data_IF_254654036967
#
_entry.id   IF_254654036967
#
_cell.length_a   1.000
_cell.length_b   1.000
_cell.length_c   1.000
_cell.angle_alpha   90.00
_cell.angle_beta   90.00
_cell.angle_gamma   90.00
#
_symmetry.space_group_name_H-M   'P 1'
#
loop_
_entity.id
_entity.type
_entity.pdbx_description
1 polymer ?
#
# COMPACT_ATOMS: atom_id res chain seq x y z
N UNK A 1 49.72 -7.54 35.41
CA UNK A 1 50.62 -8.65 35.35
C UNK A 1 49.40 -9.70 36.50
N UNK A 2 48.69 -10.26 35.17
CA UNK A 2 48.35 -12.14 35.17
C UNK A 2 47.47 -12.06 33.98
N UNK A 3 48.07 -13.22 33.74
CA UNK A 3 47.53 -14.23 32.57
C UNK A 3 46.47 -14.57 32.40
N UNK A 4 46.18 -14.75 30.71
CA UNK A 4 44.99 -15.52 30.06
C UNK A 4 45.89 -16.57 29.68
N UNK A 5 45.16 -17.64 29.90
CA UNK A 5 45.47 -19.40 29.17
C UNK A 5 44.97 -19.11 27.99
N UNK A 6 45.89 -19.51 26.83
CA UNK A 6 46.12 -19.92 25.63
C UNK A 6 45.53 -21.69 25.84
N UNK A 7 43.99 -21.88 26.03
CA UNK A 7 43.89 -22.91 25.09
C UNK A 7 42.29 -23.07 24.70
N UNK A 8 41.94 -22.61 23.14
CA UNK A 8 40.91 -22.47 22.81
C UNK A 8 40.94 -22.60 21.28
N UNK A 9 42.15 -22.72 20.89
CA UNK A 9 42.10 -22.81 19.40
C UNK A 9 42.93 -24.22 18.52
N UNK A 10 42.26 -24.92 19.23
CA UNK A 10 42.46 -26.91 18.56
C UNK A 10 41.61 -27.44 18.90
N UNK A 11 40.27 -27.11 18.81
CA UNK A 11 38.92 -28.04 18.13
C UNK A 11 38.33 -27.73 17.07
N UNK A 12 39.23 -26.22 16.37
CA UNK A 12 38.50 -26.30 15.09
C UNK A 12 38.61 -26.96 13.59
N UNK A 13 40.00 -27.52 13.52
CA UNK A 13 40.62 -28.09 12.82
C UNK A 13 40.01 -29.54 12.20
N UNK A 14 39.29 -30.53 13.11
CA UNK A 14 39.03 -31.58 13.02
C UNK A 14 37.56 -32.21 12.62
N UNK A 15 37.07 -31.09 12.14
CA UNK A 15 35.23 -31.61 11.34
C UNK A 15 35.15 -31.09 9.99
N UNK A 16 36.68 -31.43 9.22
CA UNK A 16 36.34 -30.67 7.78
C UNK A 16 36.93 -32.05 7.14
N UNK A 17 37.25 -33.07 7.79
CA UNK A 17 37.91 -34.12 7.20
C UNK A 17 36.85 -35.66 6.59
N UNK A 18 35.40 -35.31 6.99
CA UNK A 18 34.71 -37.12 6.62
C UNK A 18 33.40 -36.68 5.49
N UNK A 19 33.24 -35.84 4.60
CA UNK A 19 32.20 -35.54 3.69
C UNK A 19 32.63 -35.47 2.37
N UNK A 20 33.75 -36.80 1.94
CA UNK A 20 34.46 -36.42 0.78
C UNK A 20 34.47 -37.98 0.47
N UNK A 21 33.66 -39.32 0.27
CA UNK A 21 33.37 -40.56 -0.52
C UNK A 21 32.22 -41.08 -0.44
N UNK A 22 31.30 -40.53 -1.44
CA UNK A 22 30.18 -41.55 -2.00
C UNK A 22 29.67 -40.96 -3.44
N UNK A 23 30.28 -41.02 -4.38
CA UNK A 23 29.85 -41.45 -5.79
C UNK A 23 30.86 -41.70 -6.55
N UNK A 24 30.27 -43.33 -6.47
CA UNK A 24 30.34 -44.26 -7.93
C UNK A 24 30.14 -45.50 -7.94
N UNK A 25 28.84 -45.72 -8.97
CA UNK A 25 28.32 -47.29 -9.30
C UNK A 25 27.25 -46.89 -9.67
N UNK A 26 26.47 -47.05 -10.59
CA UNK A 26 26.95 -47.68 -12.09
C UNK A 26 25.73 -48.13 -12.56
N UNK A 27 25.63 -47.93 -14.06
CA UNK A 27 24.99 -47.92 -14.84
C UNK A 27 24.23 -49.61 -14.86
N UNK A 28 23.02 -49.95 -15.46
CA UNK A 28 22.65 -50.69 -16.13
C UNK A 28 21.45 -50.52 -17.06
N UNK A 29 21.73 -50.87 -18.17
CA UNK A 29 20.82 -50.87 -19.36
C UNK A 29 20.15 -52.25 -19.00
N UNK A 30 18.70 -52.02 -20.24
CA UNK A 30 17.85 -53.20 -20.28
C UNK A 30 17.09 -52.57 -21.49
N UNK A 31 17.14 -53.16 -22.04
CA UNK A 31 16.38 -53.24 -23.82
C UNK A 31 15.31 -54.01 -23.48
N UNK A 32 14.22 -53.71 -24.55
CA UNK A 32 13.08 -54.43 -25.07
C UNK A 32 12.47 -53.54 -25.75
N UNK A 33 12.09 -54.45 -26.65
CA UNK A 33 11.68 -53.95 -28.34
C UNK A 33 9.93 -54.15 -28.08
N UNK A 34 8.96 -53.85 -29.35
CA UNK A 34 7.89 -52.98 -29.15
C UNK A 34 6.54 -54.04 -29.42
N UNK A 35 5.63 -53.23 -29.50
CA UNK A 35 4.38 -54.02 -30.22
C UNK A 35 3.48 -53.34 -30.61
N UNK A 36 3.05 -52.84 -31.68
CA UNK A 36 1.63 -53.34 -32.23
C UNK A 36 0.97 -51.90 -32.90
N UNK A 37 0.69 -51.63 -33.57
CA UNK A 37 -0.12 -50.76 -34.77
C UNK A 37 -1.34 -50.90 -34.34
N UNK A 38 -2.31 -49.81 -34.04
CA UNK A 38 -3.76 -49.58 -34.31
C UNK A 38 -4.14 -48.36 -34.63
N UNK A 39 -4.40 -48.25 -36.22
CA UNK A 39 -5.62 -47.39 -36.77
C UNK A 39 -5.93 -45.99 -36.60
N UNK A 40 -5.21 -45.49 -37.40
CA UNK A 40 -5.96 -44.05 -37.65
C UNK A 40 -7.33 -43.99 -38.10
N UNK A 41 -8.05 -43.46 -37.16
CA UNK A 41 -9.74 -42.60 -37.74
C UNK A 41 -9.19 -41.14 -38.16
N UNK A 42 -10.28 -40.57 -39.14
CA UNK A 42 -10.12 -39.34 -39.60
C UNK A 42 -10.27 -38.06 -39.01
N UNK A 43 -9.79 -37.40 -38.54
CA UNK A 43 -10.05 -36.05 -38.12
C UNK A 43 -11.17 -35.39 -38.73
N UNK A 44 -12.19 -34.62 -38.03
CA UNK A 44 -12.86 -33.64 -39.20
C UNK A 44 -12.35 -31.82 -38.67
N UNK A 45 -11.88 -32.14 -40.15
CA UNK A 45 -11.44 -30.43 -40.52
C UNK A 45 -11.94 -29.08 -39.76
N UNK A 46 -11.73 -28.69 -38.82
CA UNK A 46 -11.98 -27.43 -37.89
C UNK A 46 -11.20 -26.41 -38.18
N UNK A 47 -12.33 -25.58 -38.97
CA UNK A 47 -11.08 -24.27 -38.91
C UNK A 47 -10.55 -23.42 -37.95
N UNK A 48 -9.55 -22.97 -38.28
CA UNK A 48 -8.59 -22.71 -36.96
C UNK A 48 -9.31 -21.14 -36.85
N UNK A 49 -9.83 -20.78 -35.93
CA UNK A 49 -9.96 -19.63 -35.56
C UNK A 49 -8.46 -19.05 -35.02
N UNK A 50 -8.17 -18.07 -35.54
CA UNK A 50 -7.47 -17.03 -35.39
C UNK A 50 -7.51 -16.54 -34.41
N UNK A 51 -7.43 -16.95 -33.09
CA UNK A 51 -7.70 -15.61 -31.79
C UNK A 51 -6.37 -14.93 -32.13
N UNK A 52 -6.76 -13.34 -32.61
CA UNK A 52 -5.89 -12.82 -32.31
C UNK A 52 -5.47 -12.82 -30.58
N UNK A 53 -4.29 -12.91 -30.81
CA UNK A 53 -3.58 -12.73 -28.85
C UNK A 53 -3.30 -11.11 -29.05
N UNK A 54 -4.57 -10.43 -28.38
CA UNK A 54 -4.32 -9.18 -27.81
C UNK A 54 -2.81 -8.90 -27.53
N UNK A 55 -2.10 -7.88 -27.74
CA UNK A 55 -1.25 -8.10 -27.48
C UNK A 55 -0.92 -6.78 -25.88
N UNK A 56 -0.70 -7.86 -25.20
CA UNK A 56 -0.53 -7.28 -24.07
C UNK A 56 -0.30 -6.22 -23.35
N UNK A 57 -0.80 -5.33 -23.60
CA UNK A 57 0.21 -3.52 -22.52
C UNK A 57 0.93 -3.37 -21.50
N UNK A 58 2.64 -3.17 -22.10
CA UNK A 58 2.76 -3.50 -20.45
C UNK A 58 2.55 -2.50 -19.22
N UNK A 59 2.94 -3.52 -18.22
CA UNK A 59 2.39 -3.07 -17.35
C UNK A 59 2.39 -1.91 -16.26
N UNK A 60 3.39 -1.39 -17.33
CA UNK A 60 3.87 -0.11 -16.67
C UNK A 60 2.74 1.30 -17.18
N UNK A 61 1.51 1.07 -18.20
CA UNK A 61 0.74 1.65 -18.94
C UNK A 61 -0.71 1.68 -17.80
N UNK A 62 -0.71 0.58 -17.09
CA UNK A 62 -2.06 1.20 -15.77
C UNK A 62 -1.79 1.48 -14.77
N UNK A 63 -2.64 2.06 -14.11
CA UNK A 63 -2.29 2.19 -12.57
C UNK A 63 -1.98 1.02 -12.07
N UNK A 64 -0.97 0.97 -11.38
CA UNK A 64 -0.41 0.12 -10.61
C UNK A 64 -1.08 0.21 -9.30
N UNK A 65 -1.98 0.98 -8.75
CA UNK A 65 -2.59 1.12 -7.17
C UNK A 65 -4.14 0.55 -7.06
N UNK A 66 -4.66 0.30 -8.67
CA UNK A 66 -6.00 0.66 -9.13
C UNK A 66 -5.87 -1.06 -10.30
N UNK A 67 -5.47 -1.25 -10.91
CA UNK A 67 -5.88 -2.14 -12.04
C UNK A 67 -6.10 -1.68 -13.41
N UNK A 68 -6.52 -0.19 -13.37
CA UNK A 68 -7.43 0.13 -14.39
C UNK A 68 -6.54 1.16 -15.57
N UNK A 69 -6.83 1.20 -16.42
CA UNK A 69 -6.14 1.69 -17.46
C UNK A 69 -6.70 3.44 -17.83
N UNK A 70 -6.10 4.08 -16.76
CA UNK A 70 -6.67 5.69 -16.17
C UNK A 70 -5.69 6.86 -16.49
N UNK A 71 -4.35 6.03 -16.28
CA UNK A 71 -3.06 7.24 -16.32
C UNK A 71 -3.10 7.89 -17.41
N UNK A 72 -2.70 9.15 -17.81
CA UNK A 72 -2.02 10.04 -18.14
C UNK A 72 -0.91 9.54 -19.26
N UNK A 73 -0.89 10.35 -20.12
CA UNK A 73 0.87 9.16 -20.85
C UNK A 73 1.93 9.70 -20.17
N UNK A 74 1.93 10.91 -19.81
CA UNK A 74 2.74 11.88 -18.75
C UNK A 74 2.84 10.76 -17.41
N UNK A 75 1.94 10.38 -16.89
CA UNK A 75 2.18 9.56 -15.78
C UNK A 75 2.46 7.54 -15.96
N UNK A 76 2.40 7.28 -17.28
CA UNK A 76 2.84 6.01 -17.67
C UNK A 76 4.32 5.59 -17.18
N UNK A 77 4.56 4.73 -16.22
CA UNK A 77 5.99 4.40 -16.16
C UNK A 77 6.25 4.95 -14.82
N UNK A 78 5.84 5.98 -14.32
CA UNK A 78 6.05 6.91 -13.08
C UNK A 78 5.54 6.38 -12.20
N UNK A 79 6.47 6.81 -10.71
CA UNK A 79 5.82 6.34 -9.75
C UNK A 79 4.89 7.00 -9.11
N UNK A 80 3.91 6.87 -7.94
CA UNK A 80 2.89 7.66 -7.22
C UNK A 80 3.54 8.83 -6.38
N UNK A 81 2.61 9.43 -5.98
CA UNK A 81 2.79 10.69 -4.77
C UNK A 81 2.02 10.08 -3.34
N UNK A 82 2.56 9.57 -2.65
CA UNK A 82 1.84 9.95 -1.47
C UNK A 82 2.20 11.46 -0.70
N UNK A 83 0.78 11.74 -0.01
CA UNK A 83 0.64 12.96 0.62
C UNK A 83 0.13 12.92 2.21
N UNK A 84 0.63 13.03 3.05
CA UNK A 84 0.52 13.16 4.37
C UNK A 84 -0.82 14.06 4.83
N UNK A 85 -1.96 13.38 4.95
CA UNK A 85 -3.12 14.17 5.32
C UNK A 85 -3.76 14.18 7.27
N UNK A 86 -4.26 15.06 7.82
CA UNK A 86 -4.38 15.67 8.76
C UNK A 86 -5.83 14.61 8.85
N UNK A 87 -6.12 14.32 9.59
CA UNK A 87 -7.69 13.82 10.11
C UNK A 87 -8.08 13.77 11.77
N UNK A 88 -7.70 14.91 12.13
CA UNK A 88 -8.00 14.98 13.21
C UNK A 88 -9.73 15.60 12.91
N UNK A 89 -10.41 15.82 13.94
CA UNK A 89 -11.86 16.49 14.05
C UNK A 89 -11.85 18.16 13.78
N UNK A 90 -11.02 18.73 14.54
CA UNK A 90 -10.66 20.28 14.30
C UNK A 90 -10.17 20.27 12.56
N UNK A 91 -9.35 19.63 11.93
CA UNK A 91 -9.39 19.76 11.13
C UNK A 91 -9.94 19.53 9.84
N UNK A 92 -11.24 18.97 10.19
CA UNK A 92 -11.86 18.81 9.14
C UNK A 92 -13.16 20.01 8.28
N UNK A 93 -13.54 20.09 7.45
CA UNK A 93 -13.40 18.74 6.16
C UNK A 93 -11.79 18.57 5.39
N UNK A 94 -11.50 18.54 4.73
CA UNK A 94 -10.23 18.45 3.88
C UNK A 94 -11.20 18.49 2.04
N UNK A 95 -9.92 19.15 1.62
CA UNK A 95 -10.00 18.84 0.06
C UNK A 95 -8.83 18.29 -0.21
N UNK A 96 -9.49 18.03 -2.00
CA UNK A 96 -8.46 17.21 -2.87
C UNK A 96 -7.57 15.97 -2.29
N UNK A 97 -8.57 15.01 -2.15
CA UNK A 97 -8.37 13.56 -1.21
C UNK A 97 -9.24 13.30 -2.66
N UNK A 98 -10.26 12.88 -2.85
CA UNK A 98 -10.71 12.13 -3.20
C UNK A 98 -10.58 11.67 -4.81
N UNK A 99 -9.71 12.15 -4.98
CA UNK A 99 -9.36 11.78 -6.34
C UNK A 99 -7.54 10.78 -6.21
N UNK A 100 -7.92 10.24 -4.37
CA UNK A 100 -6.59 9.16 -4.71
C UNK A 100 -7.22 7.59 -4.62
N UNK A 101 -5.85 7.11 -5.38
CA UNK A 101 -6.35 5.74 -5.82
C UNK A 101 -6.27 5.01 -4.52
N UNK A 102 -5.37 5.44 -3.28
CA UNK A 102 -5.01 4.49 -2.79
C UNK A 102 -4.82 4.96 -1.20
N UNK A 103 -6.06 5.07 -0.44
CA UNK A 103 -6.03 6.22 1.22
C UNK A 103 -5.41 4.83 2.46
N UNK A 104 -4.55 5.31 2.93
CA UNK A 104 -4.20 4.26 4.51
C UNK A 104 -5.20 5.62 5.68
N UNK A 105 -5.36 4.89 6.26
CA UNK A 105 -4.98 5.82 7.92
C UNK A 105 -4.83 4.15 8.97
N UNK A 106 -4.51 5.36 9.62
CA UNK A 106 -3.53 4.83 10.82
C UNK A 106 -4.02 5.10 12.17
N UNK A 107 -4.55 4.87 13.32
CA UNK A 107 -4.35 5.78 14.37
C UNK A 107 -2.77 5.94 14.72
N UNK A 108 -2.38 7.04 15.12
CA UNK A 108 -1.23 8.00 15.91
C UNK A 108 -1.70 8.31 17.56
N UNK A 109 -0.77 9.67 17.66
CA UNK A 109 -1.03 9.75 19.40
C UNK A 109 -2.24 10.35 19.67
N UNK A 110 -2.36 10.14 20.84
CA UNK A 110 -3.66 10.45 21.41
C UNK A 110 -4.82 10.17 20.72
N UNK A 111 -4.59 8.70 20.43
CA UNK A 111 -5.89 7.97 20.12
C UNK A 111 -6.83 8.61 18.62
N UNK A 112 -6.03 9.66 17.87
CA UNK A 112 -6.58 9.87 16.75
C UNK A 112 -5.62 9.49 15.55
N UNK A 113 -6.50 9.65 14.36
CA UNK A 113 -6.28 9.01 13.23
C UNK A 113 -5.48 10.53 12.32
N UNK A 114 -4.35 9.51 11.49
CA UNK A 114 -3.94 10.21 10.39
C UNK A 114 -3.96 9.52 9.02
N UNK A 115 -3.92 9.92 7.77
CA UNK A 115 -4.67 9.46 6.44
C UNK A 115 -3.22 9.79 5.85
N UNK A 116 -3.34 8.82 4.73
CA UNK A 116 -1.79 9.20 3.46
C UNK A 116 -2.52 8.95 2.41
N UNK A 117 -2.86 10.06 1.08
CA UNK A 117 -3.48 9.63 0.21
C UNK A 117 -2.24 9.64 -0.97
N UNK A 118 -2.66 8.31 -1.77
CA UNK A 118 -1.90 8.33 -2.96
C UNK A 118 -2.16 8.29 -4.00
N UNK A 119 -1.40 8.87 -4.84
CA UNK A 119 -2.30 9.28 -6.71
C UNK A 119 -0.82 8.24 -7.19
N UNK A 120 -1.62 7.80 -8.35
CA UNK A 120 -0.52 7.17 -9.26
C UNK A 120 -0.44 8.43 -10.55
N UNK A 121 -1.30 9.12 -10.65
CA UNK A 121 -1.31 9.72 -12.02
C UNK A 121 -0.97 11.46 -11.18
N UNK A 122 0.29 11.96 -11.03
CA UNK A 122 0.89 12.80 -10.74
C UNK A 122 0.83 14.45 -11.25
N UNK A 123 0.34 14.20 -12.35
CA UNK A 123 0.20 15.32 -13.24
C UNK A 123 -1.58 15.55 -12.95
N UNK A 124 -2.26 15.05 -12.66
CA UNK A 124 -3.42 15.21 -11.87
C UNK A 124 -4.24 15.70 -11.00
N UNK A 125 -3.10 15.46 -9.82
CA UNK A 125 -3.39 15.53 -8.23
C UNK A 125 -3.80 17.22 -8.26
N UNK A 126 -4.89 17.41 -7.12
CA UNK A 126 -5.94 18.45 -6.73
C UNK A 126 -4.34 19.49 -5.69
N UNK A 127 -5.11 20.40 -5.75
CA UNK A 127 -4.69 21.20 -4.11
C UNK A 127 -4.99 19.96 -3.00
N UNK A 128 -4.48 19.68 -2.00
CA UNK A 128 -4.36 19.04 -1.29
C UNK A 128 -4.39 19.48 -0.03
N UNK A 129 -6.04 19.71 0.90
CA UNK A 129 -5.25 20.19 2.53
C UNK A 129 -5.95 19.05 2.98
N UNK A 130 -5.90 19.17 4.39
CA UNK A 130 -4.59 20.12 5.00
C UNK A 130 -3.69 18.50 5.15
N UNK A 131 -2.43 19.39 4.78
CA UNK A 131 -1.19 18.17 4.60
C UNK A 131 -0.30 18.23 5.81
N UNK A 132 -0.15 17.18 7.05
CA UNK A 132 0.65 16.68 8.06
C UNK A 132 1.30 16.21 8.31
N UNK A 133 1.95 16.34 9.98
CA UNK A 133 3.54 15.44 9.93
C UNK A 133 3.34 14.36 9.30
N UNK A 134 4.80 13.75 9.00
CA UNK A 134 5.12 12.09 9.02
C UNK A 134 4.91 11.27 10.54
N UNK A 135 4.80 10.32 10.37
CA UNK A 135 4.67 8.92 11.56
C UNK A 135 5.13 7.98 10.83
N UNK A 136 6.31 7.26 12.01
CA UNK A 136 7.48 6.39 11.29
C UNK A 136 6.95 5.29 10.03
N UNK A 137 5.67 4.71 10.42
CA UNK A 137 5.09 3.58 9.56
C UNK A 137 4.83 4.17 8.28
N UNK A 138 4.44 5.42 8.10
CA UNK A 138 3.66 5.62 6.70
C UNK A 138 4.98 6.01 5.61
N UNK A 139 6.26 6.41 5.70
CA UNK A 139 7.20 6.23 4.94
C UNK A 139 7.47 4.68 4.49
N UNK A 140 7.59 3.84 5.86
CA UNK A 140 7.44 2.50 5.18
C UNK A 140 6.61 1.86 4.49
N UNK A 141 5.68 2.41 4.52
CA UNK A 141 4.17 1.83 3.61
C UNK A 141 4.32 2.66 2.12
N UNK A 142 4.48 3.92 1.90
CA UNK A 142 5.29 4.49 0.62
C UNK A 142 6.03 4.09 0.43
N UNK A 143 7.59 3.63 0.73
CA UNK A 143 8.68 2.83 0.28
C UNK A 143 7.82 1.72 -0.03
N UNK A 144 7.25 0.71 0.43
CA UNK A 144 6.56 0.07 0.01
C UNK A 144 5.94 -0.17 -1.91
N UNK A 145 5.39 0.86 -2.03
CA UNK A 145 5.05 1.30 -3.33
C UNK A 145 5.87 1.80 -4.56
N UNK A 146 6.76 2.57 -3.55
CA UNK A 146 8.10 3.22 -4.71
C UNK A 146 7.15 4.77 -4.54
N UNK A 147 6.86 5.39 -4.11
CA UNK A 147 6.36 6.55 -3.63
C UNK A 147 7.25 7.92 -3.41
N UNK A 148 6.79 8.71 -4.10
CA UNK A 148 7.58 10.37 -3.81
C UNK A 148 6.99 10.69 -2.68
N UNK A 149 7.68 11.06 -1.46
CA UNK A 149 6.39 10.95 -0.15
C UNK A 149 6.34 12.43 0.38
N UNK A 150 5.51 13.05 0.44
CA UNK A 150 4.94 14.65 0.93
C UNK A 150 4.77 14.53 2.37
N UNK A 151 5.11 15.22 3.14
CA UNK A 151 4.71 15.44 4.46
C UNK A 151 4.64 17.20 5.00
N UNK A 152 4.42 17.46 5.90
CA UNK A 152 4.71 19.15 6.60
C UNK A 152 5.13 18.72 8.39
N UNK A 153 6.31 18.49 8.46
CA UNK A 153 7.05 18.28 9.67
C UNK A 153 7.04 17.11 9.73
N UNK A 154 7.86 16.51 10.50
CA UNK A 154 8.47 15.07 11.16
C UNK A 154 8.70 15.04 12.55
N UNK A 155 8.01 13.66 13.02
CA UNK A 155 8.48 13.36 14.48
C UNK A 155 10.42 13.26 14.44
N UNK A 156 11.51 14.22 15.31
CA UNK A 156 12.55 14.33 15.06
C UNK A 156 13.47 13.17 15.47
N UNK A 157 12.71 11.93 16.10
CA UNK A 157 13.41 10.92 16.45
C UNK A 157 12.81 9.62 15.30
N UNK A 158 11.84 9.01 15.74
CA UNK A 158 11.05 7.71 15.16
C UNK A 158 10.70 8.65 13.47
N UNK A 159 10.36 9.49 13.22
CA UNK A 159 9.60 9.83 11.99
C UNK A 159 11.46 9.91 10.90
N UNK A 160 12.29 10.69 11.45
CA UNK A 160 13.66 10.74 10.36
C UNK A 160 14.14 9.57 10.50
N UNK A 161 14.25 8.91 11.14
CA UNK A 161 15.20 7.30 11.27
C UNK A 161 14.20 6.72 10.59
N UNK A 162 12.88 6.77 9.97
CA UNK A 162 12.16 5.59 9.30
C UNK A 162 12.48 6.80 7.87
N UNK A 163 12.34 8.01 7.80
CA UNK A 163 12.91 8.47 6.21
C UNK A 163 14.08 8.58 5.83
N UNK A 164 15.37 7.89 6.92
CA UNK A 164 16.38 7.64 6.21
C UNK A 164 17.04 5.92 6.13
N UNK A 165 15.86 5.20 7.19
CA UNK A 165 16.44 3.58 6.62
C UNK A 165 14.98 3.31 5.39
N UNK A 166 14.62 3.56 5.23
CA UNK A 166 13.52 3.61 3.71
C UNK A 166 14.20 4.26 2.68
N UNK A 167 15.03 5.18 2.55
CA UNK A 167 15.55 5.91 1.65
C UNK A 167 14.97 6.12 0.84
N UNK A 168 13.77 6.86 1.61
CA UNK A 168 12.24 7.28 0.12
C UNK A 168 12.97 8.55 -0.03
N UNK A 169 12.39 8.85 -1.28
CA UNK A 169 12.39 10.28 -2.03
C UNK A 169 11.13 11.12 -1.07
N UNK A 170 11.48 12.08 -0.52
CA UNK A 170 10.37 12.78 -0.06
C UNK A 170 11.13 14.26 0.19
N UNK A 171 9.81 15.05 0.61
CA UNK A 171 10.25 16.57 1.26
C UNK A 171 9.44 16.27 2.27
N UNK A 172 9.60 17.56 3.13
CA UNK A 172 8.91 17.67 3.89
C UNK A 172 8.98 19.34 4.05
N UNK A 173 7.64 20.06 4.23
CA UNK A 173 7.23 21.31 4.12
C UNK A 173 7.92 22.02 5.52
N UNK A 174 8.05 21.42 6.05
CA UNK A 174 8.71 22.23 7.74
C UNK A 174 10.03 22.37 7.36
N UNK A 175 11.01 21.83 6.77
CA UNK A 175 12.25 21.59 6.94
C UNK A 175 12.64 22.45 5.53
N UNK A 176 12.13 21.91 3.87
CA UNK A 176 12.15 22.14 2.66
C UNK A 176 11.18 22.91 2.42
N UNK A 177 10.73 24.41 2.90
CA UNK A 177 9.30 24.85 2.87
C UNK A 177 9.61 25.50 0.83
N UNK A 178 9.04 24.32 -0.05
CA UNK A 178 9.33 25.30 -1.39
C UNK A 178 7.87 25.66 -2.06
N UNK A 179 8.02 26.97 -2.04
CA UNK A 179 6.61 28.30 -2.47
C UNK A 179 6.26 27.45 -3.37
N UNK A 180 6.92 26.75 -4.63
CA UNK A 180 5.55 26.16 -5.66
C UNK A 180 5.03 24.97 -5.51
N UNK A 181 5.47 24.57 -4.21
CA UNK A 181 4.66 23.49 -4.14
C UNK A 181 3.81 23.21 -2.72
N UNK A 182 4.06 24.00 -1.58
CA UNK A 182 3.68 24.71 -0.51
C UNK A 182 2.68 25.73 -0.26
N UNK A 183 1.73 25.76 0.36
CA UNK A 183 1.04 27.14 0.63
C UNK A 183 0.42 26.85 2.35
N UNK A 184 0.01 28.23 2.78
CA UNK A 184 -0.88 28.01 3.93
C UNK A 184 -2.31 28.70 3.00
N UNK A 185 -3.42 27.84 3.45
CA UNK A 185 -5.04 28.45 2.80
C UNK A 185 -5.28 29.03 3.46
N UNK A 186 -5.45 30.92 2.79
CA UNK A 186 -5.47 31.80 3.92
C UNK A 186 -7.46 31.66 4.12
N UNK A 187 -8.43 31.44 3.75
CA UNK A 187 -9.68 31.09 4.29
C UNK A 187 -9.82 30.20 5.29
N UNK A 188 -8.47 28.85 5.73
CA UNK A 188 -8.70 28.00 6.35
C UNK A 188 -7.92 28.88 7.66
N UNK A 189 -6.63 30.13 7.44
CA UNK A 189 -6.04 30.67 8.44
C UNK A 189 -7.34 31.63 9.45
N UNK A 190 -8.05 31.67 8.56
CA UNK A 190 -9.57 32.15 9.39
C UNK A 190 -10.13 31.52 10.62
N UNK A 191 -10.21 30.43 10.12
CA UNK A 191 -10.92 29.41 11.12
C UNK A 191 -10.56 28.45 12.00
N UNK A 192 -9.38 27.80 11.10
CA UNK A 192 -8.50 27.03 11.59
C UNK A 192 -7.13 27.62 12.64
N UNK A 193 -6.64 26.91 13.75
CA UNK A 193 -5.27 27.30 13.81
C UNK A 193 -3.89 26.59 12.91
N UNK A 194 -3.16 27.31 12.46
CA UNK A 194 -1.81 27.59 11.65
C UNK A 194 -1.76 25.81 10.93
N UNK A 195 -1.49 25.17 11.75
CA UNK A 195 -0.81 23.71 11.83
C UNK A 195 -2.31 22.95 10.57
N UNK A 196 -3.53 23.63 10.72
CA UNK A 196 -4.26 23.15 9.95
C UNK A 196 -4.85 23.22 8.82
N UNK A 197 -3.78 24.41 8.09
CA UNK A 197 -3.82 24.94 6.93
C UNK A 197 -2.71 24.96 6.04
N UNK A 198 -1.64 23.83 6.30
CA UNK A 198 -0.70 23.55 5.23
C UNK A 198 -1.41 22.86 4.00
N UNK A 199 -1.06 23.14 2.76
CA UNK A 199 -1.69 22.72 1.45
C UNK A 199 -0.07 22.10 0.49
N UNK A 200 -0.78 21.46 -0.22
CA UNK A 200 0.21 20.81 -1.58
C UNK A 200 -0.54 21.54 -2.70
N UNK A 201 0.03 22.55 -3.65
CA UNK A 201 -0.66 22.87 -4.58
C UNK A 201 0.30 21.97 -5.98
N UNK A 202 -1.13 20.49 -6.18
CA UNK A 202 -0.93 19.30 -6.65
C UNK A 202 -0.76 19.79 -8.25
N UNK A 203 -1.34 20.70 -8.97
CA UNK A 203 -0.88 20.91 -10.15
C UNK A 203 0.79 21.65 -10.60
N UNK A 204 1.39 22.13 -9.64
CA UNK A 204 2.54 22.23 -9.08
C UNK A 204 3.59 21.46 -9.37
N UNK A 205 3.23 20.10 -8.79
CA UNK A 205 4.30 19.03 -8.58
C UNK A 205 4.66 18.75 -10.40
N UNK A 206 4.08 18.43 -11.01
CA UNK A 206 5.18 18.06 -12.37
C UNK A 206 6.26 19.13 -12.73
N UNK A 207 5.79 20.34 -12.54
CA UNK A 207 7.15 21.49 -12.66
C UNK A 207 8.50 21.07 -11.17
N UNK A 208 8.04 21.15 -9.96
CA UNK A 208 8.47 21.31 -8.82
C UNK A 208 9.43 19.24 -9.02
N UNK A 209 9.19 18.60 -9.40
CA UNK A 209 10.07 17.00 -10.13
C UNK A 209 10.59 18.03 -10.85
N UNK A 210 10.06 18.37 -11.97
CA UNK A 210 11.23 19.02 -13.01
C UNK A 210 12.61 19.73 -12.72
N UNK A 211 12.37 20.88 -11.85
CA UNK A 211 13.30 21.99 -11.29
C UNK A 211 14.19 20.95 -10.58
N UNK A 212 13.97 20.41 -9.19
CA UNK A 212 14.67 19.38 -8.83
C UNK A 212 15.42 18.33 -9.18
N UNK A 213 14.55 17.88 -10.58
CA UNK A 213 16.02 17.05 -11.13
C UNK A 213 15.41 15.40 -10.50
N UNK A 214 14.58 15.61 -9.90
CA UNK A 214 13.87 14.17 -8.61
C UNK A 214 12.87 13.01 -10.17
N UNK A 215 14.08 11.92 -10.35
CA UNK A 215 13.74 10.72 -11.05
C UNK A 215 12.18 10.26 -10.42
N UNK A 216 11.94 10.67 -11.15
CA UNK A 216 9.54 10.08 -11.64
C UNK A 216 9.61 8.49 -11.85
N UNK A 217 10.58 7.74 -12.54
CA UNK A 217 10.71 7.00 -12.77
C UNK A 217 10.37 5.83 -12.05
N UNK A 218 9.88 4.18 -11.69
CA UNK A 218 10.14 3.31 -11.15
C UNK A 218 11.48 2.87 -10.56
N UNK A 219 11.76 2.90 -9.56
CA UNK A 219 13.18 2.32 -9.48
C UNK A 219 13.01 0.37 -9.81
N UNK A 220 14.36 0.10 -10.58
CA UNK A 220 14.51 -1.42 -11.06
C UNK A 220 13.62 -2.27 -10.28
N UNK A 221 13.02 -3.38 -11.13
CA UNK A 221 11.97 -4.25 -10.20
C UNK A 221 11.22 -3.76 -9.54
N UNK A 222 10.73 -2.52 -9.63
CA UNK A 222 9.34 -1.87 -8.75
C UNK A 222 8.38 -1.47 -9.61
N UNK A 223 8.49 -2.40 -10.87
CA UNK A 223 7.62 -2.13 -12.07
C UNK A 223 6.56 -2.74 -11.84
N UNK A 224 6.04 -3.84 -11.08
CA UNK A 224 4.99 -4.92 -10.88
C UNK A 224 4.11 -4.15 -10.73
N UNK A 225 2.50 -4.99 -10.30
CA UNK A 225 1.50 -4.17 -9.37
C UNK A 225 1.88 -4.50 -8.26
N UNK A 226 0.91 -3.62 -7.11
CA UNK A 226 1.46 -3.80 -5.89
C UNK A 226 0.13 -5.11 -5.24
N UNK A 227 -1.18 -4.90 -6.00
CA UNK A 227 -1.76 -6.09 -5.85
C UNK A 227 -1.79 -7.04 -7.20
N UNK A 228 -2.09 -7.92 -6.78
CA UNK A 228 -3.07 -8.90 -7.97
C UNK A 228 -4.65 -8.75 -8.33
N UNK A 229 -4.32 -7.71 -9.89
CA UNK A 229 -5.99 -7.35 -9.64
C UNK A 229 -7.01 -8.09 -10.59
N UNK A 230 -7.69 -8.10 -10.26
CA UNK A 230 -9.05 -8.68 -11.52
C UNK A 230 -9.66 -8.00 -11.39
N UNK A 231 -10.59 -8.03 -12.44
CA UNK A 231 -12.35 -7.77 -12.98
C UNK A 231 -13.06 -7.65 -11.70
N UNK A 232 -13.54 -6.37 -11.20
CA UNK A 232 -14.73 -6.64 -9.69
C UNK A 232 -16.02 -7.52 -9.71
N UNK A 233 -15.88 -8.44 -8.97
CA UNK A 233 -16.78 -9.19 -8.26
C UNK A 233 -16.63 -9.21 -6.79
N UNK A 234 -18.16 -10.03 -6.51
CA UNK A 234 -18.38 -10.70 -4.90
C UNK A 234 -16.52 -10.67 -4.26
N UNK A 235 -16.31 -11.15 -3.24
CA UNK A 235 -15.32 -11.96 -3.08
C UNK A 235 -15.12 -12.79 -2.19
N UNK A 236 -16.27 -13.01 -1.74
CA UNK A 236 -17.13 -14.32 -0.92
C UNK A 236 -18.50 -14.52 -0.97
N UNK A 237 -19.17 -15.67 -0.28
CA UNK A 237 -20.93 -15.40 -0.32
C UNK A 237 -21.17 -14.40 0.82
N UNK A 238 -20.21 -14.46 2.11
CA UNK A 238 -20.76 -13.50 2.83
C UNK A 238 -20.83 -12.12 2.67
N UNK A 239 -22.26 -11.71 3.41
CA UNK A 239 -22.50 -10.25 2.28
C UNK A 239 -22.09 -8.95 3.66
N UNK A 240 -21.61 -8.05 3.66
CA UNK A 240 -21.20 -7.71 4.07
C UNK A 240 -21.40 -6.03 3.78
N UNK A 241 -22.71 -5.28 4.26
CA UNK A 241 -23.03 -3.91 3.88
C UNK A 241 -22.64 -2.88 4.63
N UNK A 242 -22.21 -3.25 5.76
CA UNK A 242 -21.18 -1.81 6.86
C UNK A 242 -20.52 -2.76 7.89
N UNK A 243 -19.54 -2.12 7.90
CA UNK A 243 -18.24 -2.26 8.87
C UNK A 243 -17.79 -1.06 9.18
N UNK A 244 -17.24 -1.29 10.68
CA UNK A 244 -16.90 -0.36 11.39
C UNK A 244 -15.67 -0.21 12.37
N UNK A 245 -14.54 0.38 11.68
CA UNK A 245 -13.27 0.32 12.60
C UNK A 245 -12.85 1.06 13.22
N UNK A 246 -12.54 0.53 14.33
CA UNK A 246 -12.47 1.05 15.93
C UNK A 246 -11.28 2.01 16.16
N UNK A 247 -10.31 2.82 16.05
CA UNK A 247 -9.18 2.83 16.12
C UNK A 247 -8.95 3.59 17.66
N UNK A 248 -9.91 4.28 18.50
CA UNK A 248 -9.89 4.50 19.29
C UNK A 248 -11.23 4.93 20.02
N UNK A 249 -11.86 4.86 21.38
CA UNK A 249 -12.68 4.98 21.96
C UNK A 249 -13.62 6.27 21.31
N UNK A 250 -12.69 7.03 20.52
CA UNK A 250 -13.26 8.90 19.94
C UNK A 250 -13.07 8.70 18.65
N UNK A 251 -12.40 8.06 17.84
CA UNK A 251 -12.04 7.97 16.69
C UNK A 251 -12.15 6.14 15.67
N UNK A 252 -13.09 6.61 14.84
CA UNK A 252 -13.60 5.75 13.90
C UNK A 252 -14.00 5.65 12.52
N UNK A 253 -14.09 4.72 11.83
CA UNK A 253 -14.18 4.98 10.39
C UNK A 253 -15.27 4.29 10.44
N UNK A 254 -16.65 4.60 9.48
CA UNK A 254 -17.56 3.32 8.96
C UNK A 254 -17.63 3.95 7.54
N UNK A 255 -17.77 2.13 7.13
CA UNK A 255 -18.20 1.97 5.65
C UNK A 255 -19.57 1.35 5.60
N UNK A 256 -20.31 2.12 4.41
CA UNK A 256 -21.38 1.41 4.01
C UNK A 256 -21.73 1.37 2.20
N UNK A 257 -21.84 0.19 2.09
CA UNK A 257 -22.07 -0.43 0.81
C UNK A 257 -23.15 0.35 -0.23
N UNK A 258 -23.22 1.01 -1.24
CA UNK A 258 -23.87 1.25 -1.79
C UNK A 258 -23.98 0.51 -3.39
N UNK A 259 -25.16 -0.01 -3.57
CA UNK A 259 -24.93 -1.26 -4.42
C UNK A 259 -25.56 -0.89 -5.50
N UNK A 260 -25.77 0.78 -5.77
CA UNK A 260 -25.91 1.18 -7.17
C UNK A 260 -24.65 1.13 -8.11
N UNK A 261 -23.69 2.18 -7.09
CA UNK A 261 -22.23 2.41 -7.33
C UNK A 261 -21.33 1.33 -7.07
N UNK A 262 -21.23 0.16 -6.11
CA UNK A 262 -20.81 -0.61 -6.09
C UNK A 262 -19.42 -0.16 -5.17
N UNK A 263 -19.80 0.99 -4.05
CA UNK A 263 -18.82 0.95 -3.45
C UNK A 263 -18.95 1.61 -2.19
N UNK A 264 -18.06 1.65 -1.22
CA UNK A 264 -17.78 1.94 0.22
C UNK A 264 -18.00 3.46 0.47
N UNK A 265 -19.47 4.01 0.98
CA UNK A 265 -19.15 5.55 0.92
C UNK A 265 -18.52 5.27 2.76
N UNK A 266 -17.52 6.60 3.19
CA UNK A 266 -16.49 6.56 4.45
C UNK A 266 -17.31 7.38 4.68
N UNK A 267 -17.68 7.21 6.20
CA UNK A 267 -18.00 8.31 7.75
C UNK A 267 -16.67 8.14 7.99
N UNK A 268 -16.52 9.31 8.85
CA UNK A 268 -15.60 9.70 10.13
C UNK A 268 -16.12 9.90 11.10
N UNK A 269 -15.84 8.98 12.18
CA UNK A 269 -16.78 9.43 13.80
C UNK A 269 -18.29 10.23 13.57
N UNK A 270 -19.21 9.81 12.65
CA UNK A 270 -20.38 9.49 12.34
C UNK A 270 -20.81 10.36 11.58
N UNK A 271 -19.64 11.43 10.85
CA UNK A 271 -20.43 12.34 9.97
C UNK A 271 -19.97 11.51 8.17
N UNK A 272 -20.34 12.14 7.43
CA UNK A 272 -19.94 11.66 6.37
C UNK A 272 -18.49 12.44 5.70
N UNK A 273 -17.60 11.67 5.31
CA UNK A 273 -16.11 11.92 5.15
C UNK A 273 -15.96 12.88 3.49
N UNK A 274 -15.97 14.18 3.88
CA UNK A 274 -16.14 15.12 2.78
C UNK A 274 -15.25 15.11 1.99
N UNK A 275 -14.77 15.40 0.89
CA UNK A 275 -13.79 16.08 0.16
C UNK A 275 -14.61 17.97 -0.55
N UNK A 276 -14.07 18.54 -0.26
CA UNK A 276 -14.96 20.02 -0.28
C UNK A 276 -14.72 20.73 -1.47
N UNK A 277 -13.37 20.05 -2.11
CA UNK A 277 -13.08 21.19 -3.83
C UNK A 277 -14.48 19.80 -4.81
N UNK A 278 -14.27 18.65 -4.32
CA UNK A 278 -14.79 18.09 -5.11
C UNK A 278 -16.39 17.83 -4.86
N UNK A 279 -16.91 18.30 -3.67
CA UNK A 279 -18.23 18.19 -3.07
C UNK A 279 -18.10 16.46 -3.06
N UNK A 280 -17.64 15.92 -2.79
CA UNK A 280 -17.58 14.08 -2.98
C UNK A 280 -17.76 13.83 -1.56
N UNK A 281 -18.60 12.93 -1.40
CA UNK A 281 -18.11 11.76 -0.29
C UNK A 281 -16.98 10.72 -0.54
N UNK A 282 -16.22 10.48 0.17
CA UNK A 282 -14.94 9.28 0.37
C UNK A 282 -15.63 8.20 0.09
N UNK A 283 -15.34 7.44 -0.97
CA UNK A 283 -15.46 6.17 -1.59
C UNK A 283 -14.74 5.24 -2.13
N UNK A 284 -14.64 4.01 -2.21
CA UNK A 284 -13.37 3.03 -1.88
C UNK A 284 -14.56 1.89 -2.65
N UNK A 285 -13.95 1.50 -4.23
CA UNK A 285 -13.94 0.09 -4.14
C UNK A 285 -13.91 -0.74 -3.38
N UNK A 286 -12.80 -0.96 -2.75
CA UNK A 286 -12.23 -2.19 -1.69
C UNK A 286 -11.73 -1.20 -0.26
N UNK A 287 -12.24 -2.11 0.64
CA UNK A 287 -11.95 -1.96 2.22
C UNK A 287 -10.86 -2.81 2.51
N UNK A 288 -10.24 -2.60 3.01
CA UNK A 288 -8.74 -3.58 3.61
C UNK A 288 -8.74 -3.01 4.81
N UNK A 289 -8.74 -3.96 6.02
CA UNK A 289 -8.71 -4.12 6.86
C UNK A 289 -6.98 -4.77 7.61
N UNK A 290 -6.37 -4.30 8.50
CA UNK A 290 -5.25 -4.95 8.36
C UNK A 290 -5.22 -4.20 10.10
N UNK A 291 -5.76 -5.72 10.89
CA UNK A 291 -5.30 -5.96 12.59
C UNK A 291 -3.91 -6.39 12.60
N UNK A 292 -3.56 -5.62 13.39
CA UNK A 292 -1.96 -6.46 13.90
C UNK A 292 -1.96 -5.89 15.72
N UNK A 293 -0.83 -6.19 15.91
CA UNK A 293 -0.51 -5.80 17.43
C UNK A 293 -0.52 -4.05 17.11
N UNK A 294 -0.82 -3.61 18.25
CA UNK A 294 -0.70 -1.97 18.10
C UNK A 294 0.09 -1.12 19.87
N UNK A 295 0.72 -0.99 19.86
CA UNK A 295 1.37 -0.46 21.30
C UNK A 295 1.88 0.54 21.36
N UNK A 296 1.12 1.36 22.18
CA UNK A 296 2.12 2.99 22.97
C UNK A 296 2.68 3.02 23.51
N UNK A 297 3.65 3.83 22.92
CA UNK A 297 5.39 3.17 23.80
C UNK A 297 4.89 4.66 25.12
N UNK A 298 5.18 3.78 26.64
CA UNK A 298 5.00 4.90 27.35
C UNK A 298 4.09 5.58 27.58
N UNK A 299 3.38 5.16 27.53
CA UNK A 299 1.86 5.47 27.91
C UNK A 299 1.59 7.23 27.07
N UNK A 300 2.36 7.01 25.89
CA UNK A 300 2.64 8.77 25.00
C UNK A 300 3.09 8.89 24.10
N UNK A 301 3.25 9.34 23.50
CA UNK A 301 2.75 10.06 21.91
C UNK A 301 2.85 8.70 20.83
N UNK A 302 3.40 7.93 20.93
CA UNK A 302 3.89 6.84 19.89
C UNK A 302 3.57 5.58 19.72
N UNK A 303 3.22 5.30 18.51
CA UNK A 303 2.28 3.97 18.33
C UNK A 303 3.73 3.26 17.64
N UNK A 304 3.40 1.73 18.08
CA UNK A 304 4.25 1.24 17.05
C UNK A 304 3.56 0.11 16.76
N UNK A 305 3.62 -0.24 15.42
CA UNK A 305 2.84 -1.60 14.44
C UNK A 305 3.39 -2.63 14.66
N UNK A 306 3.01 -4.04 14.92
CA UNK A 306 3.27 -4.93 13.95
C UNK A 306 3.37 -5.31 12.61
N UNK A 307 4.30 -5.75 11.91
CA UNK A 307 4.18 -5.50 10.18
C UNK A 307 3.62 -7.11 9.55
N UNK A 308 2.91 -7.69 10.15
CA UNK A 308 1.97 -9.09 10.06
C UNK A 308 0.69 -9.02 10.73
N UNK A 309 -0.26 -9.86 10.52
CA UNK A 309 -1.60 -9.88 11.06
C UNK A 309 -2.57 -10.86 10.51
N UNK A 310 -3.94 -10.22 10.76
CA UNK A 310 -4.91 -10.83 10.15
C UNK A 310 -5.92 -9.11 9.71
N UNK A 311 -6.82 -9.82 9.37
CA UNK A 311 -7.74 -9.09 8.79
C UNK A 311 -9.10 -8.98 7.86
N UNK A 312 -9.14 -8.15 7.17
CA UNK A 312 -10.76 -8.15 6.13
C UNK A 312 -10.27 -7.37 4.99
N UNK A 313 -10.64 -8.32 3.80
CA UNK A 313 -10.83 -7.40 2.62
C UNK A 313 -12.21 -7.42 2.40
N UNK A 314 -13.04 -6.38 2.11
CA UNK A 314 -14.67 -6.18 1.87
C UNK A 314 -14.45 -5.54 -0.03
N UNK A 315 -15.33 -5.90 -0.33
CA UNK A 315 -15.48 -5.28 -2.04
C UNK A 315 -17.20 -5.82 -2.58
N UNK A 316 -17.72 -5.15 -3.20
CA UNK A 316 -18.69 -5.69 -3.57
C UNK A 316 -19.93 -6.16 -3.24
N UNK A 317 -20.04 -5.25 -1.50
CA UNK A 317 -21.25 -5.61 -0.88
C UNK A 317 -20.84 -7.11 0.10
N UNK A 318 -19.87 -7.77 0.08
CA UNK A 318 -19.48 -9.04 0.75
C UNK A 318 -18.10 -9.31 1.30
N UNK A 319 -17.31 -9.51 2.26
CA UNK A 319 -16.26 -9.90 2.98
C UNK A 319 -15.85 -11.24 3.17
N UNK A 320 -14.37 -10.94 3.24
CA UNK A 320 -13.25 -12.30 3.46
C UNK A 320 -12.64 -12.11 4.07
N UNK A 321 -11.71 -12.95 5.32
CA UNK A 321 -11.47 -12.68 5.97
C UNK A 321 -9.62 -12.93 5.36
N UNK A 322 -8.52 -12.15 6.03
CA UNK A 322 -7.88 -12.54 5.32
C UNK A 322 -6.30 -12.25 6.44
N UNK A 323 -5.21 -12.93 6.14
CA UNK A 323 -3.85 -12.33 6.84
C UNK A 323 -2.89 -11.73 5.44
N UNK A 324 -2.41 -10.70 6.41
CA UNK A 324 -1.30 -10.31 5.53
C UNK A 324 0.17 -10.02 5.95
N UNK A 325 1.56 -9.73 5.12
CA UNK A 325 2.81 -9.21 5.85
C UNK A 325 3.38 -8.20 5.06
N UNK A 326 4.01 -7.52 5.58
CA UNK A 326 5.12 -6.91 5.15
C UNK A 326 6.61 -7.21 5.53
N UNK A 327 6.62 -7.52 4.73
CA UNK A 327 8.46 -8.40 4.85
C UNK A 327 9.95 -7.68 4.88
N UNK A 328 9.54 -6.33 4.11
CA UNK A 328 10.69 -5.06 4.22
C UNK A 328 10.23 -3.82 4.11
N UNK A 329 11.07 -2.82 4.27
CA UNK A 329 10.83 -1.57 4.12
C UNK A 329 10.59 -1.63 2.49
N UNK A 330 10.71 -2.60 1.36
CA UNK A 330 10.82 -2.04 0.03
C UNK A 330 9.69 -3.03 -0.85
N UNK A 331 9.20 -3.82 0.17
CA UNK A 331 8.33 -5.08 -0.50
C UNK A 331 7.10 -4.18 -0.17
N UNK A 332 6.38 -4.47 -1.24
CA UNK A 332 4.66 -3.91 -1.09
C UNK A 332 4.14 -4.87 0.43
N UNK A 333 2.60 -4.55 0.76
CA UNK A 333 2.19 -5.22 1.59
C UNK A 333 1.71 -6.56 0.92
N UNK A 334 1.74 -7.61 1.71
CA UNK A 334 1.11 -8.88 1.17
C UNK A 334 -0.34 -9.46 1.22
N UNK A 335 -1.45 -9.62 0.74
CA UNK A 335 -2.26 -9.83 0.91
C UNK A 335 -2.77 -11.04 0.94
N UNK A 336 -3.19 -12.29 1.99
CA UNK A 336 -2.92 -13.44 1.67
C UNK A 336 -4.42 -14.11 2.28
N UNK A 337 -4.88 -15.49 1.57
CA UNK A 337 -5.99 -16.50 2.20
C UNK A 337 -5.59 -16.80 3.32
N UNK A 338 -6.56 -17.69 4.16
CA UNK A 338 -6.57 -18.53 5.21
C UNK A 338 -5.28 -19.21 4.40
N UNK A 339 -5.09 -19.92 3.77
CA UNK A 339 -3.99 -20.95 3.12
C UNK A 339 -2.84 -20.39 2.73
N UNK A 340 -2.73 -19.09 3.29
CA UNK A 340 -1.04 -18.34 2.63
C UNK A 340 -1.11 -18.20 1.51
N UNK A 341 -1.61 -18.39 0.46
CA UNK A 341 -1.71 -18.10 -1.28
C UNK A 341 -2.17 -16.69 -1.28
N UNK A 342 -1.72 -15.99 -2.03
CA UNK A 342 -1.83 -14.33 -2.06
C UNK A 342 -3.27 -14.22 -2.75
N UNK A 343 -3.98 -13.43 -2.51
CA UNK A 343 -5.35 -12.75 -2.92
C UNK A 343 -5.49 -11.97 -4.14
N UNK A 344 -6.37 -11.89 -4.51
CA UNK A 344 -6.96 -11.17 -5.87
C UNK A 344 -7.69 -9.93 -5.25
N UNK A 345 -7.25 -8.72 -5.48
CA UNK A 345 -8.40 -7.78 -5.37
C UNK A 345 -9.03 -7.46 -6.55
N UNK A 346 -10.34 -6.44 -6.27
CA UNK A 346 -11.04 -5.88 -7.64
C UNK A 346 -10.26 -4.86 -8.43
N UNK A 347 -10.11 -4.22 -9.28
CA UNK A 347 -10.02 -2.99 -9.91
C UNK A 347 -10.59 -2.10 -9.13
N UNK A 348 -10.32 -0.87 -9.31
CA UNK A 348 -10.61 -0.11 -9.02
C UNK A 348 -9.72 0.98 -7.31
N UNK A 349 -10.69 1.77 -6.86
CA UNK A 349 -9.90 2.12 -5.74
C UNK A 349 -9.56 1.64 -4.38
N UNK A 350 -9.05 2.11 -3.72
CA UNK A 350 -8.58 0.95 -2.57
C UNK A 350 -8.64 1.89 -0.75
N UNK A 351 -8.95 1.47 0.33
CA UNK A 351 -8.75 2.00 1.50
C UNK A 351 -8.59 1.01 2.00
N UNK A 352 -7.18 1.37 2.50
CA UNK A 352 -6.89 0.07 3.85
C UNK A 352 -6.72 0.98 4.97
N UNK A 353 -7.40 0.70 6.26
CA UNK A 353 -6.93 0.82 7.99
C UNK A 353 -6.45 -0.20 8.32
N UNK A 354 -5.33 0.39 9.09
CA UNK A 354 -4.42 -0.30 10.07
C UNK A 354 -4.65 -0.15 11.80
N UNK A 355 -4.89 -1.30 12.32
CA UNK A 355 -5.42 -1.31 13.56
C UNK A 355 -5.39 -2.53 14.52
N UNK A 356 -5.82 -2.25 15.90
CA UNK A 356 -5.65 -3.27 16.98
C UNK A 356 -6.43 -4.41 16.78
N UNK A 357 -5.98 -5.64 17.25
CA UNK A 357 -7.14 -6.53 17.08
C UNK A 357 -7.95 -6.17 17.98
N UNK A 358 -9.36 -7.23 17.38
CA UNK A 358 -10.63 -6.73 17.83
C UNK A 358 -11.13 -5.12 18.11
N UNK A 359 -10.77 -4.69 16.59
CA UNK A 359 -11.13 -3.54 16.64
C UNK A 359 -12.03 -3.08 15.31
N UNK A 360 -12.23 -4.08 14.63
CA UNK A 360 -13.14 -4.22 13.41
C UNK A 360 -15.31 -4.58 13.75
N UNK A 361 -15.88 -4.46 13.43
CA UNK A 361 -17.59 -4.29 13.94
C UNK A 361 -18.24 -3.94 12.61
N UNK A 362 -18.74 -5.46 12.50
CA UNK A 362 -19.59 -6.01 10.88
C UNK A 362 -21.20 -5.56 11.60
#
# INVERSE_FOLDING_TARGET
MKNRPRSLRALALLLCAVLLICCFSGCKKNKKEPMAEAQQSAAPTGEAVQTKEEEKKPLTDYNRLTGLDDLSNKAKGKRPVAIMINNIKASLPQYGIAGADLMFECIVEGGITRMMAVFADYTKIPDVCSVRSCRYYFPILAQGLNAYYICFGCNPTLGKNALEKTRIDYIDGNEDYDQLIFGRDPERLKRYSREHTAFVKGGSLPQFFKERGINMNYAPGKDDYIFNFRKPKAVSDQACESVRLNFSKSYYTTFSYDSDSKVYLKTHCGNRHMDTAANKQLQYTNVIILETDVELVNGGPLVKYGWQGTGYYLSYGTVRKITWIKKSYDDPLLLMNENGKEIQINEGTSYIGMLGYNSTVF
#
